data_IF_259228631099
#
_entry.id   IF_259228631099
#
_cell.length_a   1.000
_cell.length_b   1.000
_cell.length_c   1.000
_cell.angle_alpha   90.00
_cell.angle_beta   90.00
_cell.angle_gamma   90.00
#
_symmetry.space_group_name_H-M   'P 1'
#
loop_
_entity.id
_entity.type
_entity.pdbx_description
1 polymer ?
#
# COMPACT_ATOMS: atom_id res chain seq x y z
N UNK A 1 -6.78 -8.17 18.55
CA UNK A 1 -5.83 -8.11 18.47
C UNK A 1 -6.17 -7.63 16.93
N UNK A 2 -6.33 -5.92 16.47
CA UNK A 2 -6.82 -5.35 16.03
C UNK A 2 -5.98 -5.55 14.67
N UNK A 3 -6.13 -6.50 13.55
CA UNK A 3 -5.41 -6.72 12.54
C UNK A 3 -5.63 -5.33 11.40
N UNK A 4 -5.19 -4.27 11.56
CA UNK A 4 -5.03 -3.22 10.57
C UNK A 4 -5.31 -3.98 8.75
N UNK A 5 -6.59 -3.70 8.48
CA UNK A 5 -6.70 -4.11 7.14
C UNK A 5 -6.24 -3.07 6.35
N UNK A 6 -5.04 -3.01 6.07
CA UNK A 6 -4.19 -2.03 5.19
C UNK A 6 -4.22 -2.39 4.05
N UNK A 7 -4.15 -2.23 3.01
CA UNK A 7 -3.83 -2.76 1.56
C UNK A 7 -2.40 -2.98 1.74
N UNK A 8 -1.80 -4.70 1.00
CA UNK A 8 -0.49 -4.88 1.18
C UNK A 8 0.25 -4.16 0.23
N UNK A 9 0.28 -2.77 -0.09
CA UNK A 9 0.96 -2.17 -0.63
C UNK A 9 1.42 -1.29 -0.11
N UNK A 10 3.05 -1.38 0.60
CA UNK A 10 3.81 -0.48 1.31
C UNK A 10 3.94 0.63 0.64
N UNK A 11 3.76 1.58 1.77
CA UNK A 11 3.73 3.22 1.83
C UNK A 11 4.75 3.91 0.56
N UNK A 12 5.93 3.20 0.47
CA UNK A 12 6.90 3.89 -0.46
C UNK A 12 6.64 3.13 -1.92
N UNK A 13 5.77 1.78 -2.23
CA UNK A 13 5.69 1.69 -3.93
C UNK A 13 4.17 2.84 -4.17
N UNK A 14 3.20 3.16 -2.76
CA UNK A 14 2.43 4.29 -3.08
C UNK A 14 3.13 5.81 -3.58
N UNK A 15 4.03 6.02 -2.79
CA UNK A 15 4.61 7.06 -2.92
C UNK A 15 5.55 7.21 -4.74
N UNK A 16 5.86 5.86 -5.32
CA UNK A 16 6.56 5.82 -6.24
C UNK A 16 5.61 6.07 -7.32
N UNK A 17 4.77 5.34 -6.81
CA UNK A 17 3.12 5.44 -8.13
C UNK A 17 2.73 7.34 -8.29
N UNK A 18 2.12 7.78 -7.12
CA UNK A 18 1.54 8.74 -6.98
C UNK A 18 2.15 9.94 -6.94
N UNK A 19 3.47 10.12 -6.77
CA UNK A 19 4.42 11.08 -6.44
C UNK A 19 5.28 11.38 -8.38
N UNK A 20 5.31 12.53 -9.01
CA UNK A 20 5.72 13.05 -10.27
C UNK A 20 7.67 12.32 -10.11
N UNK A 21 7.78 11.54 -10.71
CA UNK A 21 9.23 11.68 -10.79
C UNK A 21 9.37 10.86 -12.87
N UNK A 22 10.52 11.30 -13.09
CA UNK A 22 10.71 11.38 -14.64
C UNK A 22 12.19 10.27 -14.55
N UNK A 23 12.09 9.35 -14.88
CA UNK A 23 12.93 7.94 -14.98
C UNK A 23 13.49 8.37 -16.06
N UNK A 24 14.80 8.38 -16.47
CA UNK A 24 15.70 8.74 -17.45
C UNK A 24 16.79 8.15 -18.16
N UNK A 25 16.60 6.83 -19.01
CA UNK A 25 17.60 6.18 -19.32
C UNK A 25 18.47 6.69 -20.45
N UNK A 26 20.05 6.48 -20.11
CA UNK A 26 20.87 6.82 -21.44
C UNK A 26 20.94 8.42 -21.89
N UNK A 27 20.75 9.16 -20.25
CA UNK A 27 20.84 10.66 -20.28
C UNK A 27 21.57 11.11 -18.91
N UNK A 28 22.51 12.05 -19.08
CA UNK A 28 23.26 12.96 -18.18
C UNK A 28 24.10 11.66 -17.65
N UNK A 29 23.55 11.34 -16.20
CA UNK A 29 24.98 10.55 -15.45
C UNK A 29 24.35 9.03 -15.79
N UNK A 30 23.43 8.67 -15.99
CA UNK A 30 23.37 7.44 -17.03
C UNK A 30 23.29 7.28 -18.40
N UNK A 31 24.17 7.90 -19.04
CA UNK A 31 24.58 8.20 -20.67
C UNK A 31 25.41 6.72 -20.04
N UNK A 32 25.41 5.80 -21.14
CA UNK A 32 26.31 4.72 -21.81
C UNK A 32 26.09 3.46 -20.90
N UNK A 33 24.93 3.68 -19.88
CA UNK A 33 24.52 2.55 -18.80
C UNK A 33 23.60 2.15 -18.90
N UNK A 34 23.31 0.54 -19.23
CA UNK A 34 22.05 0.07 -19.87
C UNK A 34 21.84 -0.02 -18.36
N UNK A 35 22.40 -0.27 -17.49
CA UNK A 35 21.71 -0.78 -15.91
C UNK A 35 21.49 0.71 -15.07
N UNK A 36 21.68 1.64 -15.48
CA UNK A 36 21.73 3.32 -14.61
C UNK A 36 20.64 3.57 -15.06
N UNK A 37 19.66 4.29 -14.21
CA UNK A 37 18.16 5.24 -14.63
C UNK A 37 18.66 6.23 -13.83
N UNK A 38 18.56 7.54 -14.49
CA UNK A 38 18.36 9.06 -13.65
C UNK A 38 17.37 9.42 -13.13
N UNK A 39 16.76 9.38 -12.25
CA UNK A 39 15.58 9.53 -11.40
C UNK A 39 15.30 11.18 -11.06
N UNK A 40 14.70 11.89 -11.54
CA UNK A 40 14.23 13.24 -10.98
C UNK A 40 12.80 13.34 -10.49
N UNK A 41 12.98 13.30 -9.27
CA UNK A 41 12.13 13.67 -8.27
C UNK A 41 11.04 15.12 -8.66
N UNK A 42 9.73 15.14 -8.32
CA UNK A 42 9.15 16.26 -8.03
C UNK A 42 9.83 17.51 -7.55
N UNK A 43 10.83 17.65 -6.73
CA UNK A 43 11.16 18.47 -6.17
C UNK A 43 12.87 19.32 -7.09
N UNK A 44 12.44 18.26 -8.22
CA UNK A 44 13.96 18.51 -9.04
C UNK A 44 15.40 17.95 -8.39
N UNK A 45 15.39 17.25 -7.46
CA UNK A 45 16.74 16.84 -7.13
C UNK A 45 16.44 15.19 -7.94
N UNK A 46 17.73 14.66 -8.55
CA UNK A 46 18.31 13.76 -9.00
C UNK A 46 19.10 12.67 -8.22
N UNK A 47 18.70 11.34 -8.48
CA UNK A 47 19.44 10.29 -7.81
C UNK A 47 19.84 9.47 -8.68
N UNK A 48 20.32 9.00 -9.25
CA UNK A 48 21.29 7.62 -9.49
C UNK A 48 20.84 6.07 -9.00
N UNK A 49 20.39 5.73 -9.61
CA UNK A 49 19.45 4.22 -9.45
C UNK A 49 20.35 3.19 -10.35
N UNK A 50 20.94 2.44 -9.63
CA UNK A 50 21.60 1.06 -10.32
C UNK A 50 20.63 -0.28 -10.53
N UNK A 51 20.28 -0.41 -11.13
CA UNK A 51 19.47 -1.64 -11.16
C UNK A 51 20.14 -3.21 -11.26
N UNK A 52 21.16 -3.08 -11.07
CA UNK A 52 21.79 -4.67 -11.18
C UNK A 52 21.92 -5.04 -9.56
N UNK A 53 22.29 -4.02 -8.89
CA UNK A 53 22.41 -4.59 -7.47
C UNK A 53 21.18 -3.37 -6.31
N UNK A 54 20.50 -2.76 -7.27
CA UNK A 54 19.29 -2.13 -6.79
C UNK A 54 19.74 -1.58 -6.10
N UNK A 55 21.34 -0.21 -6.36
CA UNK A 55 21.24 0.55 -5.41
C UNK A 55 20.66 1.84 -5.49
N UNK A 56 20.79 3.09 -4.80
CA UNK A 56 20.04 4.34 -5.01
C UNK A 56 21.00 5.10 -3.92
N UNK A 57 20.95 6.41 -5.03
CA UNK A 57 21.96 7.39 -4.04
C UNK A 57 21.20 8.35 -3.08
N UNK A 58 19.92 7.98 -3.42
CA UNK A 58 19.00 8.98 -2.09
C UNK A 58 19.37 8.67 -0.75
N UNK A 59 19.07 9.43 0.05
CA UNK A 59 19.43 9.28 1.65
C UNK A 59 18.58 8.12 2.33
N UNK A 60 17.50 7.80 1.91
CA UNK A 60 16.73 6.68 1.92
C UNK A 60 17.14 5.44 1.75
N UNK A 61 17.97 5.29 0.90
CA UNK A 61 18.42 3.83 0.51
C UNK A 61 19.91 3.95 1.16
N UNK A 62 20.84 5.12 1.17
CA UNK A 62 21.64 4.76 1.75
C UNK A 62 21.93 4.69 3.52
N UNK A 63 20.54 5.29 4.22
CA UNK A 63 20.36 5.15 5.46
C UNK A 63 19.88 3.99 6.03
N UNK A 64 18.69 3.70 5.24
CA UNK A 64 17.68 2.21 5.49
C UNK A 64 17.85 1.13 4.79
N UNK A 65 18.01 0.10 5.09
CA UNK A 65 18.15 -1.15 4.57
C UNK A 65 16.50 -1.54 4.41
N UNK A 66 16.10 -0.65 3.02
CA UNK A 66 14.72 -0.68 2.66
C UNK A 66 14.72 -0.36 1.12
N UNK A 67 13.98 -0.82 0.41
CA UNK A 67 13.71 -0.68 -1.34
C UNK A 67 13.57 1.25 -0.80
N UNK A 68 14.19 2.33 -1.37
CA UNK A 68 13.19 3.44 -1.91
C UNK A 68 12.41 3.57 -2.49
N UNK A 69 11.59 4.77 -2.90
CA UNK A 69 10.95 5.08 -3.48
C UNK A 69 11.62 5.24 -5.29
N UNK A 70 12.72 5.56 -5.42
CA UNK A 70 13.57 5.65 -6.62
C UNK A 70 13.46 4.26 -7.47
N UNK A 71 13.80 3.13 -6.70
CA UNK A 71 14.11 2.20 -6.97
C UNK A 71 12.89 2.05 -7.30
N UNK A 72 11.79 1.53 -6.28
CA UNK A 72 10.54 0.95 -7.01
C UNK A 72 10.00 2.28 -8.51
N UNK A 73 9.98 3.02 -8.43
CA UNK A 73 9.79 3.90 -9.12
C UNK A 73 10.23 3.69 -10.55
N UNK A 74 11.68 3.43 -11.06
CA UNK A 74 12.66 2.31 -11.71
C UNK A 74 11.91 0.84 -12.56
N UNK A 75 11.07 0.13 -11.19
CA UNK A 75 10.58 -0.82 -11.53
C UNK A 75 9.63 -0.95 -12.21
N UNK A 76 8.68 0.21 -11.99
CA UNK A 76 7.94 0.51 -12.43
C UNK A 76 8.17 1.06 -13.70
N UNK A 77 9.36 1.74 -14.33
CA UNK A 77 9.61 1.84 -15.47
C UNK A 77 9.49 0.30 -16.23
N UNK A 78 10.59 -0.33 -15.78
CA UNK A 78 10.70 -1.42 -16.50
C UNK A 78 10.47 -2.18 -16.90
N UNK A 79 8.73 -2.46 -15.77
CA UNK A 79 8.09 -3.72 -15.79
C UNK A 79 8.59 -4.79 -15.06
N UNK A 80 9.66 -4.42 -14.04
CA UNK A 80 9.36 -5.52 -12.61
C UNK A 80 8.56 -5.08 -12.11
N UNK A 81 8.00 -4.13 -12.10
CA UNK A 81 6.83 -4.27 -11.20
C UNK A 81 5.34 -3.71 -12.25
N UNK A 82 4.82 -4.85 -12.70
CA UNK A 82 3.58 -4.26 -13.17
C UNK A 82 2.25 -3.59 -12.57
N UNK A 83 2.06 -2.89 -13.26
CA UNK A 83 1.03 -1.78 -12.56
C UNK A 83 -0.21 -2.44 -12.74
N UNK A 84 -0.47 -3.17 -13.94
CA UNK A 84 -1.95 -3.90 -13.93
C UNK A 84 -2.48 -5.04 -12.72
N UNK A 85 -1.16 -5.60 -12.54
CA UNK A 85 -1.24 -6.65 -11.75
C UNK A 85 -1.81 -6.35 -10.50
N UNK A 86 -0.86 -4.80 -10.00
CA UNK A 86 -1.26 -3.73 -9.02
C UNK A 86 -2.70 -3.64 -8.82
N UNK A 87 -3.12 -3.06 -9.77
CA UNK A 87 -4.40 -2.95 -9.28
C UNK A 87 -5.57 -3.62 -9.68
N UNK A 88 -5.50 -4.90 -10.47
CA UNK A 88 -6.33 -6.28 -9.89
C UNK A 88 -6.28 -6.30 -8.09
N UNK A 89 -4.82 -6.37 -7.88
CA UNK A 89 -4.93 -6.79 -6.24
C UNK A 89 -5.64 -5.84 -5.53
N UNK A 90 -5.20 -4.39 -6.15
CA UNK A 90 -6.33 -3.54 -5.37
C UNK A 90 -7.95 -3.67 -5.47
N UNK A 91 -8.34 -4.17 -6.62
CA UNK A 91 -9.43 -4.34 -6.84
C UNK A 91 -10.27 -5.36 -5.77
N UNK A 92 -9.38 -6.50 -6.09
CA UNK A 92 -9.55 -7.79 -5.36
C UNK A 92 -9.43 -7.49 -3.71
N UNK A 93 -8.56 -6.87 -3.19
CA UNK A 93 -8.90 -5.99 -1.84
C UNK A 93 -9.91 -5.18 -1.43
N UNK A 94 -10.29 -4.22 -1.90
CA UNK A 94 -11.19 -3.48 -1.98
C UNK A 94 -12.49 -4.47 -1.66
N UNK A 95 -12.50 -5.23 -2.45
CA UNK A 95 -13.85 -6.13 -2.42
C UNK A 95 -13.97 -6.97 -1.27
N UNK A 96 -12.77 -7.38 -0.69
CA UNK A 96 -13.04 -8.09 -0.06
C UNK A 96 -13.66 -7.64 1.46
N UNK A 97 -12.50 -5.85 1.36
CA UNK A 97 -12.73 -4.79 2.47
C UNK A 97 -14.29 -4.74 3.13
N UNK A 98 -15.06 -4.93 1.25
CA UNK A 98 -16.26 -4.72 1.66
C UNK A 98 -17.40 -5.50 2.16
N UNK A 99 -16.91 -6.78 1.70
CA UNK A 99 -17.37 -8.11 2.07
C UNK A 99 -17.35 -8.04 3.81
N UNK A 100 -16.37 -7.86 4.10
CA UNK A 100 -15.78 -8.18 5.41
C UNK A 100 -16.60 -7.02 6.55
N UNK A 101 -16.70 -5.77 6.03
CA UNK A 101 -17.33 -4.81 6.48
C UNK A 101 -18.83 -4.76 6.08
N UNK A 102 -19.59 -5.52 5.53
CA UNK A 102 -20.78 -6.17 5.62
C UNK A 102 -21.38 -6.84 6.36
N UNK A 103 -20.28 -8.37 6.85
CA UNK A 103 -20.17 -9.16 7.75
C UNK A 103 -20.18 -8.65 9.22
N UNK A 104 -19.20 -7.45 9.37
CA UNK A 104 -19.29 -7.05 10.78
C UNK A 104 -20.56 -6.55 11.34
N UNK A 105 -21.46 -5.98 10.16
CA UNK A 105 -22.14 -4.78 10.34
C UNK A 105 -23.49 -5.41 10.40
N UNK A 106 -23.80 -6.93 10.12
CA UNK A 106 -24.59 -8.03 10.08
C UNK A 106 -24.50 -8.03 11.39
N UNK A 107 -23.11 -8.79 11.64
CA UNK A 107 -23.27 -9.07 13.62
C UNK A 107 -23.24 -8.14 14.47
N UNK A 108 -23.40 -7.30 14.17
CA UNK A 108 -23.76 -6.22 15.12
C UNK A 108 -24.77 -5.70 15.20
N UNK A 109 -26.15 -5.84 14.07
CA UNK A 109 -26.78 -6.23 14.27
C UNK A 109 -27.55 -7.21 14.85
N UNK A 110 -27.06 -8.19 14.84
CA UNK A 110 -27.69 -9.62 15.70
C UNK A 110 -27.40 -9.83 17.12
N UNK A 111 -25.84 -8.95 17.50
CA UNK A 111 -25.40 -8.56 19.08
C UNK A 111 -26.84 -7.84 19.45
N UNK A 112 -26.96 -6.64 18.50
CA UNK A 112 -27.74 -5.71 19.52
C UNK A 112 -29.15 -5.91 19.08
N UNK A 113 -30.05 -7.29 18.33
CA UNK A 113 -31.24 -7.75 18.69
C UNK A 113 -30.68 -8.45 19.97
N UNK A 114 -29.97 -9.57 19.96
CA UNK A 114 -29.84 -10.79 21.33
C UNK A 114 -29.63 -9.68 22.53
N UNK A 115 -29.16 -8.40 22.48
CA UNK A 115 -29.28 -7.85 23.59
C UNK A 115 -30.28 -7.39 24.46
N UNK A 116 -31.21 -6.75 23.42
CA UNK A 116 -32.57 -6.53 23.38
C UNK A 116 -33.31 -7.15 24.34
N UNK A 117 -33.51 -8.52 23.68
CA UNK A 117 -34.26 -9.53 24.12
C UNK A 117 -33.81 -10.21 25.35
N UNK A 118 -32.34 -10.25 25.78
CA UNK A 118 -32.04 -10.23 26.99
C UNK A 118 -31.91 -9.36 28.03
N UNK A 119 -32.22 -8.20 27.66
CA UNK A 119 -33.02 -6.98 28.60
C UNK A 119 -34.56 -7.45 28.66
N UNK A 120 -34.95 -7.53 27.85
CA UNK A 120 -36.71 -7.58 27.70
C UNK A 120 -36.89 -9.16 28.64
N UNK A 121 -36.23 -9.97 28.95
CA UNK A 121 -36.69 -10.82 29.35
C UNK A 121 -35.92 -11.00 30.85
N UNK A 122 -34.89 -9.85 31.32
CA UNK A 122 -34.67 -9.62 32.81
C UNK A 122 -35.62 -8.57 32.90
N UNK A 123 -36.36 -7.78 32.45
CA UNK A 123 -37.17 -7.19 33.24
C UNK A 123 -38.56 -7.81 33.28
N UNK A 124 -38.87 -9.32 32.65
CA UNK A 124 -40.06 -9.92 32.70
C UNK A 124 -39.97 -11.07 33.88
N UNK A 125 -38.80 -10.97 34.58
CA UNK A 125 -37.77 -11.69 35.63
C UNK A 125 -38.34 -10.66 36.89
N UNK A 126 -37.97 -9.38 36.58
CA UNK A 126 -38.07 -8.81 37.59
C UNK A 126 -39.25 -8.00 38.27
N UNK A 127 -40.30 -8.40 37.21
CA UNK A 127 -41.69 -8.15 37.42
C UNK A 127 -42.37 -9.30 38.33
N UNK A 128 -41.98 -10.39 38.03
CA UNK A 128 -42.41 -11.93 38.70
C UNK A 128 -41.45 -12.21 39.95
N UNK A 129 -40.85 -11.49 40.55
CA UNK A 129 -39.84 -11.49 41.58
C UNK A 129 -40.56 -10.61 42.84
#
# INVERSE_FOLDING_TARGET
>A
MSQSIQPDVEPRTLRAITQTFSVLPDIGRAKGADDLYLVVSQSGKEYLVDTRDWACECPDARHRDVRCKHQRRVALHTGELDVDELEEQLATTADDLESSAAELEQQAQELAETAVELHDAIERLEEVA
#
